data_IF_378371212437
#
_entry.id   IF_378371212437
#
_cell.length_a   1.000
_cell.length_b   1.000
_cell.length_c   1.000
_cell.angle_alpha   90.00
_cell.angle_beta   90.00
_cell.angle_gamma   90.00
#
_symmetry.space_group_name_H-M   'P 1'
#
loop_
_entity.id
_entity.type
_entity.pdbx_description
1 polymer ?
#
# COMPACT_ATOMS: atom_id res chain seq x y z
N UNK A 1 5.63 21.31 8.50
CA UNK A 1 6.72 20.58 7.85
C UNK A 1 5.86 19.31 6.62
N UNK A 2 5.94 19.95 5.47
CA UNK A 2 5.49 18.43 4.55
C UNK A 2 6.68 17.54 4.43
N UNK A 3 6.39 16.56 3.76
CA UNK A 3 7.91 16.16 3.04
C UNK A 3 7.79 16.19 1.84
N UNK A 4 9.28 16.44 1.25
CA UNK A 4 9.69 17.03 -0.17
C UNK A 4 9.44 15.92 -1.05
N UNK A 5 9.24 14.72 -0.66
CA UNK A 5 8.64 13.32 -1.47
C UNK A 5 8.39 12.37 -0.99
N UNK A 6 7.46 11.91 -1.66
CA UNK A 6 7.09 10.27 -0.56
C UNK A 6 7.61 9.08 -1.94
N UNK A 7 7.05 8.16 -1.75
CA UNK A 7 7.01 6.67 -2.13
C UNK A 7 5.90 6.05 -1.28
N UNK A 8 5.33 5.52 -2.32
CA UNK A 8 3.94 4.16 -1.92
C UNK A 8 4.35 3.06 -2.32
N UNK A 9 4.79 1.87 -1.04
CA UNK A 9 4.66 0.51 -1.68
C UNK A 9 3.64 -0.23 -1.31
N UNK A 10 3.58 -1.45 -1.76
CA UNK A 10 2.53 -2.26 -1.24
C UNK A 10 2.80 -3.79 -1.75
N UNK A 11 2.14 -4.70 -0.74
CA UNK A 11 2.62 -5.87 -0.23
C UNK A 11 1.31 -6.94 -0.17
N UNK A 12 1.11 -8.12 -0.66
CA UNK A 12 -0.20 -9.18 -0.26
C UNK A 12 0.66 -10.27 0.31
N UNK A 13 -0.13 -9.93 2.30
CA UNK A 13 0.55 -11.26 2.56
C UNK A 13 -0.78 -11.91 3.43
N UNK A 14 -0.91 -12.97 3.80
CA UNK A 14 -2.32 -14.07 3.99
C UNK A 14 -2.23 -13.15 5.80
N UNK A 15 -3.55 -13.19 6.25
CA UNK A 15 -4.01 -13.65 7.52
C UNK A 15 -3.78 -12.14 7.70
N UNK A 16 -3.56 -12.12 8.71
CA UNK A 16 -3.23 -10.70 10.12
C UNK A 16 -1.32 -10.50 10.26
N UNK A 17 -0.89 -10.50 9.24
CA UNK A 17 0.72 -10.00 9.67
C UNK A 17 0.93 -9.46 10.97
N UNK A 18 2.37 -9.82 11.76
CA UNK A 18 2.27 -8.91 12.93
C UNK A 18 3.36 -7.88 11.80
N UNK A 19 3.89 -6.70 12.65
CA UNK A 19 4.78 -5.58 12.23
C UNK A 19 6.10 -6.33 11.92
N UNK A 20 6.69 -7.72 13.03
CA UNK A 20 7.78 -7.98 12.54
C UNK A 20 7.84 -8.92 11.24
N UNK A 21 6.73 -9.77 11.27
CA UNK A 21 6.72 -10.07 9.79
C UNK A 21 6.33 -9.08 8.57
N UNK A 22 5.67 -7.81 8.34
CA UNK A 22 5.67 -7.13 7.75
C UNK A 22 7.45 -6.86 7.13
N UNK A 23 8.16 -6.87 7.94
CA UNK A 23 9.35 -6.31 8.29
C UNK A 23 10.20 -6.99 7.94
N UNK A 24 10.11 -8.48 7.64
CA UNK A 24 11.17 -9.71 7.54
C UNK A 24 11.63 -9.30 5.90
N UNK A 25 12.94 -9.89 5.80
CA UNK A 25 13.88 -9.69 4.78
C UNK A 25 13.65 -10.15 3.66
N UNK A 26 12.63 -11.26 3.47
CA UNK A 26 12.34 -11.83 2.32
C UNK A 26 10.67 -11.51 2.12
N UNK A 27 10.40 -10.54 2.95
CA UNK A 27 9.22 -9.77 2.60
C UNK A 27 9.42 -8.40 0.88
N UNK A 28 8.58 -8.84 0.05
CA UNK A 28 8.56 -8.20 -1.44
C UNK A 28 7.88 -6.94 -1.47
N UNK A 29 8.14 -5.95 -0.90
CA UNK A 29 7.48 -4.70 -1.08
C UNK A 29 7.39 -4.03 -3.28
N UNK A 30 6.16 -4.29 -3.26
CA UNK A 30 6.39 -3.73 -5.15
C UNK A 30 6.02 -1.89 -5.15
N UNK A 31 6.36 -1.69 -5.74
CA UNK A 31 6.49 0.12 -5.76
C UNK A 31 5.38 0.38 -6.56
N UNK A 32 4.07 1.14 -5.98
CA UNK A 32 3.27 1.78 -6.52
C UNK A 32 3.45 3.09 -7.33
N UNK A 33 3.63 3.80 -5.91
CA UNK A 33 4.68 5.55 -6.82
C UNK A 33 5.72 5.42 -6.01
N UNK A 34 7.00 5.46 -7.13
CA UNK A 34 8.41 6.12 -6.70
C UNK A 34 8.27 7.37 -5.81
N UNK A 35 9.49 7.23 -5.94
CA UNK A 35 9.85 8.79 -5.28
C UNK A 35 9.41 9.61 -5.65
N UNK A 36 8.82 10.31 -5.42
CA UNK A 36 7.93 11.05 -6.09
C UNK A 36 7.80 12.75 -4.88
N UNK A 37 8.53 14.09 -5.72
CA UNK A 37 8.31 14.92 -5.33
C UNK A 37 6.49 15.17 -4.81
N UNK A 38 6.28 16.17 -4.03
CA UNK A 38 4.99 16.77 -3.61
C UNK A 38 4.36 17.94 -3.10
N UNK A 39 3.64 18.41 -3.21
CA UNK A 39 3.49 19.89 -2.73
C UNK A 39 2.98 20.03 -1.02
N UNK A 40 3.25 20.66 -0.70
CA UNK A 40 3.01 21.38 1.15
C UNK A 40 1.48 21.82 1.08
N UNK A 41 0.44 21.31 1.62
CA UNK A 41 -0.81 22.36 2.21
C UNK A 41 -1.46 21.90 0.36
N UNK A 42 -1.16 20.52 0.12
CA UNK A 42 -1.97 19.98 -1.37
C UNK A 42 -2.54 18.50 -1.09
N UNK A 43 -3.66 18.49 -1.72
CA UNK A 43 -4.01 16.98 -2.09
C UNK A 43 -2.91 16.18 -3.41
N UNK A 44 -2.04 15.34 -2.51
CA UNK A 44 -0.99 14.96 -4.40
C UNK A 44 -1.68 13.35 -4.91
N UNK A 45 -2.20 13.78 -5.55
CA UNK A 45 -2.59 12.46 -6.43
C UNK A 45 -2.04 11.71 -7.53
N UNK A 46 -1.99 10.52 -7.57
CA UNK A 46 -1.12 9.70 -8.25
C UNK A 46 -2.14 8.62 -8.91
N UNK A 47 -1.54 8.60 -9.95
CA UNK A 47 -2.74 7.10 -10.76
C UNK A 47 -1.71 5.92 -10.46
N UNK A 48 -2.15 5.03 -9.63
CA UNK A 48 -1.36 3.46 -9.75
C UNK A 48 -2.01 2.31 -10.90
N UNK A 49 -0.83 2.25 -11.72
CA UNK A 49 -1.27 1.34 -12.31
C UNK A 49 -0.77 -0.33 -12.07
N UNK A 50 -1.26 -0.85 -11.24
CA UNK A 50 -1.51 -2.60 -10.80
C UNK A 50 -2.53 -3.01 -10.62
N UNK A 51 -2.50 -4.30 -11.73
CA UNK A 51 -3.37 -5.46 -11.29
C UNK A 51 -3.68 -6.63 -10.68
N UNK A 52 -2.54 -5.97 -9.36
CA UNK A 52 -2.37 -7.46 -8.43
C UNK A 52 -3.39 -6.93 -7.01
N UNK A 53 -3.48 -8.04 -6.22
CA UNK A 53 -4.51 -7.38 -5.34
C UNK A 53 -2.96 -7.53 -3.88
N UNK A 54 -3.56 -6.22 -3.09
CA UNK A 54 -3.03 -6.07 -1.80
C UNK A 54 -3.44 -5.83 -0.65
N UNK A 55 -2.60 -6.42 0.35
CA UNK A 55 -3.51 -5.79 2.08
C UNK A 55 -2.65 -5.18 2.63
N UNK A 56 -1.71 -4.76 2.47
CA UNK A 56 -0.76 -3.81 3.32
C UNK A 56 0.17 -2.94 2.18
N UNK A 57 0.30 -1.53 2.97
CA UNK A 57 0.80 -0.35 2.31
C UNK A 57 1.69 -0.02 3.47
N UNK A 58 3.00 0.57 2.74
CA UNK A 58 3.63 1.47 3.44
C UNK A 58 4.08 2.98 2.56
N UNK A 59 4.10 3.68 3.37
CA UNK A 59 3.80 5.47 2.86
C UNK A 59 5.35 5.71 3.33
N UNK A 60 6.25 6.10 2.55
CA UNK A 60 7.66 6.68 2.87
C UNK A 60 7.82 7.95 2.51
N UNK A 61 8.60 8.95 3.76
CA UNK A 61 8.43 10.07 3.67
C UNK A 61 9.76 10.27 3.63
N UNK A 62 10.15 11.12 2.88
CA UNK A 62 11.54 11.76 2.81
C UNK A 62 11.94 13.14 2.30
N UNK A 63 13.50 13.30 3.28
CA UNK A 63 13.69 12.69 3.80
C UNK A 63 12.83 12.68 5.38
N UNK A 64 11.63 13.13 5.99
CA UNK A 64 10.93 13.54 7.11
C UNK A 64 9.73 14.46 6.88
N UNK A 65 8.83 14.61 7.60
CA UNK A 65 7.45 15.33 7.06
C UNK A 65 6.55 14.84 8.30
N UNK A 66 5.44 15.57 8.39
CA UNK A 66 4.30 15.04 8.38
C UNK A 66 3.19 14.89 6.97
N UNK A 67 2.59 13.74 6.90
CA UNK A 67 1.49 13.45 6.25
C UNK A 67 0.37 14.38 7.13
N UNK A 68 -1.09 14.43 6.78
CA UNK A 68 -2.05 14.44 7.45
C UNK A 68 -3.15 13.49 7.13
N UNK A 69 -3.19 13.64 5.82
CA UNK A 69 -4.08 11.90 5.44
C UNK A 69 -3.76 11.15 4.34
N UNK A 70 -3.78 10.11 3.90
CA UNK A 70 -3.49 8.99 3.33
C UNK A 70 -4.70 8.87 2.47
N UNK A 71 -5.25 8.50 1.53
CA UNK A 71 -6.11 7.78 0.95
C UNK A 71 -5.71 6.94 -0.31
N UNK A 72 -6.40 5.83 0.15
CA UNK A 72 -5.77 4.48 -1.27
C UNK A 72 -7.73 4.15 -1.32
N UNK A 73 -7.68 4.64 -2.90
CA UNK A 73 -8.72 3.70 -3.85
C UNK A 73 -8.39 2.59 -4.34
N UNK A 74 -9.14 1.98 -4.67
CA UNK A 74 -8.80 0.47 -5.17
C UNK A 74 -10.49 0.00 -5.24
N UNK A 75 -10.60 -1.16 -6.22
CA UNK A 75 -11.44 -1.89 -6.07
C UNK A 75 -11.39 -2.85 -4.97
N UNK A 76 -12.61 -3.75 -4.14
CA UNK A 76 -12.06 -4.84 -3.22
C UNK A 76 -12.35 -5.79 -3.76
N UNK A 77 -11.43 -6.59 -3.80
CA UNK A 77 -11.11 -8.29 -3.79
C UNK A 77 -11.19 -8.81 -2.44
N UNK A 78 -12.30 -9.69 -2.76
CA UNK A 78 -12.36 -10.87 -1.24
C UNK A 78 -11.23 -11.94 -1.19
N UNK A 79 -11.01 -12.60 -0.34
CA UNK A 79 -10.14 -12.86 0.24
C UNK A 79 -9.97 -14.12 -0.30
N UNK A 80 -9.05 -14.63 -1.21
CA UNK A 80 -9.55 -16.00 -2.11
C UNK A 80 -9.46 -17.04 -1.11
N UNK A 81 -8.87 -17.33 0.23
CA UNK A 81 -9.44 -18.30 1.37
C UNK A 81 -10.80 -18.40 1.69
N UNK A 82 -11.71 -16.88 2.01
CA UNK A 82 -12.81 -17.28 2.44
C UNK A 82 -13.57 -17.30 1.23
N UNK A 83 -13.25 -17.13 -0.23
CA UNK A 83 -14.20 -17.94 -1.08
C UNK A 83 -14.17 -19.06 -1.08
N UNK A 84 -13.05 -19.67 -1.05
CA UNK A 84 -12.91 -21.16 -1.32
C UNK A 84 -13.93 -21.78 -0.40
N UNK A 85 -13.56 -21.02 0.93
CA UNK A 85 -14.58 -21.72 1.94
C UNK A 85 -15.96 -21.62 2.13
N UNK A 86 -16.64 -21.21 0.91
CA UNK A 86 -17.85 -20.88 0.88
C UNK A 86 -18.55 -21.71 -0.44
N UNK A 87 -17.64 -22.69 -0.85
CA UNK A 87 -18.11 -23.37 -1.93
C UNK A 87 -18.55 -22.63 -3.13
N UNK A 88 -18.65 -21.43 -3.84
CA UNK A 88 -19.31 -20.56 -4.39
C UNK A 88 -18.20 -20.40 -6.09
N UNK A 89 -17.57 -21.34 -6.12
CA UNK A 89 -17.25 -21.59 -7.63
C UNK A 89 -17.89 -22.43 -8.14
N UNK A 90 -19.23 -22.02 -9.35
CA UNK A 90 -19.09 -21.95 -9.95
C UNK A 90 -18.54 -21.25 -11.53
#
# INVERSE_FOLDING_TARGET
NYPQAVSVEAVALPGSPSPEDLLAPDVKWTTLVPRTAVGGHAANGFAVDAEQRFTHLRVNQHPDGGIARLRVYGEVAPDPAWLAALGTFD
#
